data_IF_801383394727
#
_entry.id   IF_801383394727
#
_cell.length_a   1.000
_cell.length_b   1.000
_cell.length_c   1.000
_cell.angle_alpha   90.00
_cell.angle_beta   90.00
_cell.angle_gamma   90.00
#
_symmetry.space_group_name_H-M   'P 1'
#
loop_
_entity.id
_entity.type
_entity.pdbx_description
1 polymer ?
#
# COMPACT_ATOMS: atom_id res chain seq x y z
N UNK A 1 -23.62 -22.72 12.34
CA UNK A 1 -23.30 -21.35 12.92
C UNK A 1 -22.09 -21.16 13.12
N UNK A 2 -21.40 -21.18 11.89
CA UNK A 2 -19.43 -21.40 11.88
C UNK A 2 -19.40 -20.70 10.49
N UNK A 3 -19.36 -19.28 10.98
CA UNK A 3 -18.65 -18.26 9.91
C UNK A 3 -17.14 -18.17 10.53
N UNK A 4 -16.22 -19.28 10.12
CA UNK A 4 -14.88 -18.87 10.15
C UNK A 4 -14.39 -17.93 9.36
N UNK A 5 -14.23 -16.95 9.92
CA UNK A 5 -13.84 -15.72 8.91
C UNK A 5 -12.82 -15.98 8.83
N UNK A 6 -12.14 -16.24 7.40
CA UNK A 6 -11.08 -16.94 6.47
C UNK A 6 -10.78 -15.04 6.29
N UNK A 7 -10.34 -14.20 7.49
CA UNK A 7 -9.65 -13.28 7.39
C UNK A 7 -7.98 -13.57 6.37
N UNK A 8 -8.52 -12.63 5.24
CA UNK A 8 -6.89 -13.03 4.70
C UNK A 8 -6.14 -12.29 5.19
N UNK A 9 -4.47 -12.49 4.67
CA UNK A 9 -3.61 -11.64 5.81
C UNK A 9 -3.40 -10.09 4.61
N UNK A 10 -3.93 -9.57 4.09
CA UNK A 10 -3.96 -7.85 3.95
C UNK A 10 -4.98 -7.64 4.85
N UNK A 11 -6.31 -8.46 5.57
CA UNK A 11 -6.88 -7.88 6.58
C UNK A 11 -6.40 -7.73 7.91
N UNK A 12 -5.96 -9.16 7.97
CA UNK A 12 -4.70 -9.17 9.06
C UNK A 12 -3.49 -7.97 9.38
N UNK A 13 -2.93 -7.53 7.98
CA UNK A 13 -2.27 -6.93 8.11
C UNK A 13 -2.75 -5.15 8.84
N UNK A 14 -4.12 -5.04 7.82
CA UNK A 14 -5.13 -3.78 8.33
C UNK A 14 -5.19 -3.90 9.47
N UNK A 15 -5.29 -4.58 9.93
CA UNK A 15 -6.39 -4.42 11.64
C UNK A 15 -4.95 -4.73 12.57
N UNK A 16 -3.74 -4.93 12.20
CA UNK A 16 -2.26 -4.36 12.78
C UNK A 16 -1.95 -2.93 12.67
N UNK A 17 -2.43 -2.31 11.51
CA UNK A 17 -2.26 -0.69 11.66
C UNK A 17 -3.11 -0.09 12.47
N UNK A 18 -4.36 -0.43 12.38
CA UNK A 18 -5.16 -0.24 13.55
C UNK A 18 -4.63 -0.06 15.21
N UNK A 19 -3.87 -1.07 15.43
CA UNK A 19 -3.04 -1.06 16.80
C UNK A 19 -2.15 -0.28 16.89
N UNK A 20 -1.53 0.46 18.08
CA UNK A 20 -0.36 1.74 18.14
C UNK A 20 0.71 0.83 17.68
N UNK A 21 1.75 1.28 17.60
CA UNK A 21 2.49 0.90 16.72
C UNK A 21 3.44 -0.09 18.03
N UNK A 22 3.76 0.29 19.13
CA UNK A 22 3.77 -1.09 20.36
C UNK A 22 3.35 -2.05 20.38
N UNK A 23 2.03 -2.18 19.88
CA UNK A 23 0.90 -3.38 20.27
C UNK A 23 0.96 -4.09 18.91
N UNK A 24 1.46 -3.51 17.67
CA UNK A 24 1.12 -3.94 16.83
C UNK A 24 1.86 -5.90 17.10
N UNK A 25 3.44 -5.42 17.21
CA UNK A 25 3.63 -7.20 17.22
C UNK A 25 3.41 -8.06 18.09
N UNK A 26 2.86 -7.39 19.39
CA UNK A 26 2.22 -8.49 20.09
C UNK A 26 0.88 -8.99 19.72
N UNK A 27 0.40 -8.04 18.96
CA UNK A 27 -0.87 -8.43 18.28
C UNK A 27 -0.92 -9.16 17.20
N UNK A 28 -0.25 -9.50 16.48
CA UNK A 28 -0.20 -10.61 14.95
C UNK A 28 0.54 -12.13 16.10
N UNK A 29 0.96 -11.77 16.91
CA UNK A 29 1.63 -12.70 17.78
C UNK A 29 0.59 -13.32 18.11
N UNK A 30 -0.36 -12.80 19.11
CA UNK A 30 -1.40 -13.72 19.75
C UNK A 30 -2.40 -13.65 18.87
N UNK A 31 -2.55 -13.60 17.28
CA UNK A 31 -3.44 -14.12 16.63
C UNK A 31 -2.91 -15.12 15.94
N UNK A 32 -1.34 -15.20 15.73
CA UNK A 32 -1.36 -15.83 14.92
C UNK A 32 0.30 -16.98 15.28
N UNK A 33 0.28 -17.21 17.00
CA UNK A 33 1.13 -17.76 17.38
C UNK A 33 1.12 -19.28 16.88
N UNK A 34 -0.04 -20.21 16.50
CA UNK A 34 0.06 -21.22 15.68
C UNK A 34 0.95 -21.25 14.14
N UNK A 35 0.55 -20.19 13.29
CA UNK A 35 0.92 -20.08 12.60
C UNK A 35 2.49 -19.24 11.92
N UNK A 36 3.73 -19.71 12.26
CA UNK A 36 4.80 -18.88 12.10
C UNK A 36 5.13 -18.21 10.64
N UNK A 37 4.68 -19.05 9.75
CA UNK A 37 5.18 -18.58 8.34
C UNK A 37 4.26 -17.07 7.85
N UNK A 38 2.84 -17.41 8.43
CA UNK A 38 1.89 -16.19 8.29
C UNK A 38 2.39 -14.89 8.98
N UNK A 39 2.83 -15.49 10.73
CA UNK A 39 3.53 -14.37 11.72
C UNK A 39 5.03 -13.44 10.60
N UNK A 40 5.74 -14.38 10.19
CA UNK A 40 6.88 -14.01 9.75
C UNK A 40 6.46 -13.05 8.34
N UNK A 41 5.59 -13.28 7.44
CA UNK A 41 4.71 -12.78 6.48
C UNK A 41 4.35 -11.37 6.67
N UNK A 42 3.55 -11.40 7.68
CA UNK A 42 3.28 -10.10 8.54
C UNK A 42 4.04 -9.25 9.10
N UNK A 43 4.88 -9.68 9.70
CA UNK A 43 6.12 -8.56 10.63
C UNK A 43 6.76 -7.95 9.09
N UNK A 44 7.13 -8.66 7.85
CA UNK A 44 7.94 -8.18 6.53
C UNK A 44 6.84 -7.27 6.16
N UNK A 45 5.64 -7.43 6.35
CA UNK A 45 4.62 -6.45 5.57
C UNK A 45 4.81 -4.82 6.47
N UNK A 46 4.45 -4.98 7.75
CA UNK A 46 4.89 -4.46 8.87
C UNK A 46 5.42 -3.77 8.49
N UNK A 47 6.97 -4.21 8.44
CA UNK A 47 8.14 -3.69 8.28
C UNK A 47 8.27 -2.38 7.04
N UNK A 48 7.50 -3.43 6.03
CA UNK A 48 7.80 -2.56 4.36
C UNK A 48 7.01 -1.32 4.78
N UNK A 49 5.50 -1.17 5.72
CA UNK A 49 5.03 -0.08 5.28
C UNK A 49 5.51 0.90 6.15
N UNK A 50 6.32 0.62 7.53
CA UNK A 50 6.80 1.58 8.20
C UNK A 50 7.80 2.47 7.47
N UNK A 51 8.74 1.82 6.57
CA UNK A 51 10.12 2.17 5.65
C UNK A 51 9.00 3.38 4.68
N UNK A 52 7.94 2.77 4.04
CA UNK A 52 7.51 3.66 2.92
C UNK A 52 7.03 4.67 4.02
N UNK A 53 6.01 5.17 5.34
CA UNK A 53 6.37 6.11 6.01
C UNK A 53 7.38 6.49 5.93
N UNK A 54 8.57 6.23 6.14
CA UNK A 54 9.63 6.93 6.74
C UNK A 54 10.65 7.57 5.84
N UNK A 55 9.91 7.10 4.47
CA UNK A 55 10.58 7.49 3.18
C UNK A 55 10.44 9.19 2.96
N UNK A 56 11.60 9.63 2.28
CA UNK A 56 11.67 11.34 2.32
C UNK A 56 10.48 11.30 1.39
N UNK A 57 10.17 12.29 1.31
CA UNK A 57 8.81 13.21 0.44
C UNK A 57 8.81 12.85 -0.90
N UNK A 58 10.17 13.29 -1.74
CA UNK A 58 10.31 13.28 -3.23
C UNK A 58 9.77 11.55 -3.30
N UNK A 59 10.05 10.14 -2.42
CA UNK A 59 9.69 8.60 -2.70
C UNK A 59 7.99 8.63 -2.66
N UNK A 60 7.37 9.70 -1.59
CA UNK A 60 6.37 9.42 -1.68
C UNK A 60 5.47 9.96 -2.42
N UNK A 61 5.79 10.74 -2.78
CA UNK A 61 5.00 11.92 -3.73
C UNK A 61 4.40 11.01 -4.99
N UNK A 62 5.35 10.09 -5.11
CA UNK A 62 5.10 9.27 -6.42
C UNK A 62 4.50 7.89 -6.11
N UNK A 63 4.32 7.37 -4.94
CA UNK A 63 3.55 6.35 -4.24
C UNK A 63 2.41 6.55 -4.27
N UNK A 64 2.15 7.88 -3.31
CA UNK A 64 0.76 8.14 -2.90
C UNK A 64 -0.05 9.23 -3.85
N UNK A 65 0.43 9.17 -4.92
CA UNK A 65 -0.29 9.69 -6.34
C UNK A 65 -0.57 8.45 -7.44
N UNK A 66 0.19 7.39 -6.81
CA UNK A 66 -0.74 6.26 -7.03
C UNK A 66 -2.10 5.65 -6.91
N UNK A 67 -1.97 5.91 -4.95
CA UNK A 67 -2.91 5.25 -4.60
C UNK A 67 -4.53 6.37 -3.64
N UNK A 68 -4.23 7.96 -4.26
CA UNK A 68 -5.24 8.60 -3.80
C UNK A 68 -6.22 8.85 -4.94
N UNK A 69 -7.53 8.51 -4.43
CA UNK A 69 -8.61 8.50 -5.36
C UNK A 69 -9.33 10.14 -5.06
N UNK A 70 -8.62 11.16 -5.26
CA UNK A 70 -9.10 12.45 -5.16
C UNK A 70 -8.24 13.07 -5.85
N UNK A 71 -8.69 14.16 -6.89
CA UNK A 71 -8.60 15.42 -8.10
C UNK A 71 -7.52 16.38 -7.50
N UNK A 72 -5.95 15.75 -6.60
CA UNK A 72 -4.89 16.99 -6.19
C UNK A 72 -4.62 16.44 -7.39
N UNK A 73 -4.19 17.86 -8.65
CA UNK A 73 -3.93 17.81 -9.62
C UNK A 73 -2.26 16.97 -9.74
N UNK A 74 -2.83 15.48 -10.11
CA UNK A 74 -1.49 15.07 -10.90
C UNK A 74 -0.29 15.98 -11.47
N UNK A 75 0.92 15.36 -11.23
CA UNK A 75 1.54 16.30 -12.26
C UNK A 75 1.95 15.89 -13.56
N UNK A 76 1.76 17.50 -14.01
CA UNK A 76 1.66 17.30 -15.47
C UNK A 76 2.95 16.43 -16.27
N UNK A 77 4.00 16.00 -15.17
CA UNK A 77 4.45 15.42 -15.71
C UNK A 77 5.38 14.35 -15.16
N UNK A 78 5.94 12.90 -16.06
CA UNK A 78 6.38 11.81 -15.14
C UNK A 78 7.73 11.24 -16.00
N UNK A 79 8.84 12.25 -15.30
CA UNK A 79 10.28 11.88 -16.45
C UNK A 79 10.46 12.70 -17.68
N UNK A 80 10.06 12.01 -18.72
CA UNK A 80 10.33 12.36 -20.43
C UNK A 80 8.68 12.14 -20.61
N UNK A 81 8.02 12.07 -19.75
CA UNK A 81 6.60 11.63 -20.36
C UNK A 81 5.39 12.85 -19.77
N UNK A 82 4.50 13.67 -20.61
CA UNK A 82 3.68 14.79 -19.95
C UNK A 82 2.46 13.77 -20.14
N UNK A 83 1.94 13.77 -19.22
CA UNK A 83 0.39 13.04 -18.69
C UNK A 83 -0.68 14.08 -19.10
N UNK A 84 -1.60 12.99 -20.13
CA UNK A 84 -2.27 13.73 -21.43
C UNK A 84 -3.51 13.32 -20.38
N UNK A 85 -4.39 11.98 -19.90
CA UNK A 85 -5.97 11.70 -19.36
C UNK A 85 -5.58 10.78 -19.09
N UNK A 86 -6.67 10.13 -17.78
CA UNK A 86 -6.99 8.85 -17.38
C UNK A 86 -7.97 8.16 -18.64
N UNK A 87 -7.00 6.87 -18.73
CA UNK A 87 -7.69 6.01 -19.64
C UNK A 87 -8.00 4.64 -19.19
N UNK A 88 -8.11 4.68 -17.62
CA UNK A 88 -8.77 2.84 -16.91
C UNK A 88 -7.95 3.60 -15.57
N UNK A 89 -9.01 2.52 -14.74
CA UNK A 89 -8.74 2.11 -13.65
C UNK A 89 -9.52 1.08 -13.14
N UNK A 90 -8.75 -0.12 -12.45
CA UNK A 90 -9.06 -1.27 -12.11
C UNK A 90 -8.46 -1.84 -10.87
N UNK A 91 -9.01 -2.51 -9.95
CA UNK A 91 -8.15 -3.49 -9.06
C UNK A 91 -7.60 -2.31 -7.82
N UNK A 92 -6.12 -2.43 -8.13
CA UNK A 92 -5.18 -1.05 -7.04
C UNK A 92 -4.20 0.04 -7.99
N UNK A 93 -5.08 0.24 -9.39
CA UNK A 93 -4.37 0.84 -9.92
C UNK A 93 -5.35 1.83 -10.89
N UNK A 94 -4.03 2.37 -11.48
CA UNK A 94 -4.63 4.00 -12.35
C UNK A 94 -3.80 3.62 -13.91
N UNK A 95 -4.53 3.63 -14.92
CA UNK A 95 -4.06 3.87 -16.29
C UNK A 95 -4.11 4.86 -16.84
N UNK A 96 -2.56 5.82 -16.92
CA UNK A 96 -2.91 7.70 -17.89
C UNK A 96 -2.36 7.11 -19.26
N UNK A 97 -2.81 7.78 -20.57
CA UNK A 97 -2.27 8.06 -21.51
C UNK A 97 -0.91 8.98 -20.96
N UNK A 98 -0.16 8.88 -21.78
CA UNK A 98 1.13 10.54 -22.04
C UNK A 98 1.71 10.10 -23.20
N UNK A 99 2.55 11.20 -23.70
CA UNK A 99 3.03 11.79 -24.54
C UNK A 99 4.80 11.58 -24.07
N UNK A 100 5.76 10.89 -24.53
CA UNK A 100 7.33 10.96 -24.41
C UNK A 100 7.70 11.84 -26.21
N UNK A 101 8.93 13.01 -24.67
CA UNK A 101 9.07 14.03 -25.60
C UNK A 101 10.71 13.75 -25.67
N UNK A 102 11.24 13.37 -24.73
CA UNK A 102 12.42 12.51 -24.76
C UNK A 102 12.75 11.21 -24.56
N UNK A 103 14.10 11.01 -25.53
CA UNK A 103 14.20 9.07 -25.37
C UNK A 103 14.86 8.42 -24.76
#
# INVERSE_FOLDING_TARGET
MESESRHNEIDDFHEALEQPEDEREAFIERRHADNPERLARLRRLLAGHRRAENAPDETLVFARSLGSTAAEQLPQWIGPFRILSLIGEGGMGIVYAAEQLEP
#
